data_IF_342915503265
#
_entry.id   IF_342915503265
#
_cell.length_a   1.000
_cell.length_b   1.000
_cell.length_c   1.000
_cell.angle_alpha   90.00
_cell.angle_beta   90.00
_cell.angle_gamma   90.00
#
_symmetry.space_group_name_H-M   'P 1'
#
loop_
_entity.id
_entity.type
_entity.pdbx_description
1 polymer ?
#
# COMPACT_ATOMS: atom_id res chain seq x y z
N UNK A 1 -20.40 -2.20 2.32
CA UNK A 1 -20.12 -0.91 3.31
C UNK A 1 -20.27 -0.11 2.29
N UNK A 2 -19.46 0.54 1.27
CA UNK A 2 -19.43 1.34 0.97
C UNK A 2 -19.79 1.09 -0.59
N UNK A 3 -20.23 -0.03 -1.33
CA UNK A 3 -20.78 -0.68 -2.69
C UNK A 3 -22.04 -1.21 -1.89
N UNK A 4 -22.84 -0.20 -2.66
CA UNK A 4 -24.52 -0.42 -2.83
C UNK A 4 -24.88 -1.66 -2.81
N UNK A 5 -25.70 -2.63 -1.62
CA UNK A 5 -26.45 -3.72 -1.86
C UNK A 5 -24.75 -4.72 -1.24
N UNK A 6 -23.76 -4.47 -1.09
CA UNK A 6 -22.94 -5.63 -0.12
C UNK A 6 -23.06 -6.12 1.31
N UNK A 7 -23.62 -6.59 1.34
CA UNK A 7 -23.41 -7.53 2.71
C UNK A 7 -22.42 -7.91 3.44
N UNK A 8 -22.03 -7.74 4.32
CA UNK A 8 -20.55 -8.49 5.11
C UNK A 8 -21.41 -9.15 6.43
N UNK A 9 -20.67 -10.15 6.54
CA UNK A 9 -21.09 -10.75 8.14
C UNK A 9 -19.64 -11.54 8.65
N UNK A 10 -19.84 -11.52 9.86
CA UNK A 10 -18.71 -12.33 10.98
C UNK A 10 -17.52 -10.72 11.28
N UNK A 11 -16.12 -11.44 11.46
CA UNK A 11 -15.46 -10.62 12.15
C UNK A 11 -14.55 -10.79 11.54
N UNK A 12 -13.37 -9.69 11.17
CA UNK A 12 -11.73 -9.60 10.55
C UNK A 12 -11.23 -9.07 11.80
N UNK A 13 -10.50 -9.98 12.81
CA UNK A 13 -9.67 -9.32 13.54
C UNK A 13 -8.28 -9.11 13.23
N UNK A 14 -7.64 -7.85 13.27
CA UNK A 14 -6.35 -7.54 13.24
C UNK A 14 -5.48 -7.17 14.85
N UNK A 15 -4.50 -7.94 14.90
CA UNK A 15 -4.21 -8.05 16.26
C UNK A 15 -5.38 -8.20 17.72
N UNK A 16 -6.19 -8.81 17.48
CA UNK A 16 -7.12 -8.91 18.57
C UNK A 16 -8.44 -8.04 18.25
N UNK A 17 -8.11 -6.92 17.45
CA UNK A 17 -9.08 -6.14 17.51
C UNK A 17 -10.04 -6.01 16.22
N UNK A 18 -10.95 -5.99 15.86
CA UNK A 18 -12.31 -6.41 14.58
C UNK A 18 -12.39 -5.10 14.31
N UNK A 19 -11.74 -5.29 12.81
CA UNK A 19 -11.51 -3.66 12.44
C UNK A 19 -13.08 -3.09 11.76
N UNK A 20 -13.92 -3.66 11.93
CA UNK A 20 -15.58 -3.22 11.85
C UNK A 20 -16.21 -2.94 12.73
N UNK A 21 -15.27 -2.43 13.70
CA UNK A 21 -15.90 -2.18 15.08
C UNK A 21 -16.25 -0.72 15.10
N UNK A 22 -17.42 -0.20 15.36
CA UNK A 22 -17.50 1.02 15.77
C UNK A 22 -16.61 2.19 16.00
N UNK A 23 -16.35 2.84 14.91
CA UNK A 23 -15.50 4.08 15.15
C UNK A 23 -13.82 3.90 14.84
N UNK A 24 -14.10 2.83 13.98
CA UNK A 24 -12.42 2.29 13.42
C UNK A 24 -12.27 3.06 11.29
N UNK A 25 -11.22 3.87 12.05
CA UNK A 25 -10.82 4.49 10.78
C UNK A 25 -10.38 3.92 9.91
N UNK A 26 -10.98 3.50 8.24
CA UNK A 26 -10.60 2.73 7.23
C UNK A 26 -9.39 3.34 6.82
N UNK A 27 -9.23 4.55 6.83
CA UNK A 27 -7.83 5.16 6.18
C UNK A 27 -6.91 5.07 6.74
N UNK A 28 -6.89 5.02 7.84
CA UNK A 28 -5.76 4.11 8.83
C UNK A 28 -5.69 2.44 8.85
N UNK A 29 -6.53 2.22 8.68
CA UNK A 29 -6.77 0.13 8.66
C UNK A 29 -5.64 0.36 7.39
N UNK A 30 -5.84 0.96 5.81
CA UNK A 30 -5.63 0.98 4.75
C UNK A 30 -4.15 1.37 4.72
N UNK A 31 -3.22 2.16 6.01
CA UNK A 31 -2.08 2.46 6.03
C UNK A 31 -1.30 1.42 6.54
N UNK A 32 -1.70 0.81 7.45
CA UNK A 32 -1.27 -0.74 8.13
C UNK A 32 -0.99 -2.03 7.14
N UNK A 33 -2.39 -2.29 6.38
CA UNK A 33 -2.42 -2.60 5.77
C UNK A 33 -2.34 -2.86 4.29
N UNK A 34 -1.38 -3.18 3.27
CA UNK A 34 -1.00 -3.14 2.26
C UNK A 34 -2.22 -3.80 1.64
N UNK A 35 -2.79 -4.13 0.29
CA UNK A 35 -3.18 -4.56 -0.78
C UNK A 35 -2.72 -4.42 -2.35
N UNK A 36 -2.20 -5.82 -2.80
CA UNK A 36 -1.65 -6.24 -3.69
C UNK A 36 -2.86 -6.69 -5.09
N UNK A 37 -3.05 -5.63 -5.77
CA UNK A 37 -4.00 -6.14 -6.97
C UNK A 37 -3.65 -7.37 -8.04
N UNK A 38 -4.67 -8.53 -8.20
CA UNK A 38 -4.30 -9.33 -9.45
C UNK A 38 -3.68 -8.74 -10.64
N UNK A 39 -5.01 -8.01 -10.76
CA UNK A 39 -4.09 -7.35 -12.24
C UNK A 39 -2.97 -5.67 -12.22
N UNK A 40 -2.35 -5.65 -12.28
CA UNK A 40 -1.09 -4.48 -11.89
C UNK A 40 -1.97 -3.06 -12.01
N UNK A 41 -2.15 -2.01 -11.65
CA UNK A 41 -2.65 -0.69 -11.45
C UNK A 41 -1.70 0.37 -11.21
N UNK A 42 -0.64 0.27 -12.16
CA UNK A 42 0.39 1.42 -11.74
C UNK A 42 -0.20 3.07 -12.30
N UNK A 43 0.12 3.86 -11.60
CA UNK A 43 -0.05 5.20 -11.52
C UNK A 43 0.71 5.34 -13.22
N UNK A 44 0.02 6.38 -14.05
CA UNK A 44 0.64 7.32 -15.20
C UNK A 44 2.16 7.96 -14.63
N UNK A 45 3.01 7.15 -14.21
CA UNK A 45 4.48 7.64 -13.63
C UNK A 45 5.41 6.75 -13.89
N UNK A 46 6.52 6.97 -13.85
CA UNK A 46 8.20 5.94 -13.86
C UNK A 46 7.61 5.05 -12.92
N UNK A 47 9.05 3.92 -12.62
CA UNK A 47 8.67 2.88 -11.91
C UNK A 47 9.11 3.13 -10.44
N UNK A 48 10.38 4.22 -10.20
CA UNK A 48 10.72 5.31 -9.12
C UNK A 48 9.67 5.84 -8.80
N UNK A 49 9.06 6.44 -9.17
CA UNK A 49 7.65 7.14 -8.93
C UNK A 49 6.99 6.44 -8.50
N UNK A 50 6.50 5.32 -9.15
CA UNK A 50 5.17 4.40 -8.50
C UNK A 50 5.51 3.46 -7.60
N UNK A 51 7.00 3.33 -7.01
CA UNK A 51 7.21 2.68 -5.71
C UNK A 51 7.39 3.31 -4.86
N UNK A 52 7.78 5.10 -4.63
CA UNK A 52 8.45 5.73 -3.82
C UNK A 52 6.76 6.94 -3.24
N UNK A 53 5.45 6.48 -4.39
CA UNK A 53 4.39 7.14 -3.89
C UNK A 53 3.61 7.21 -2.28
N UNK A 54 3.72 6.22 -1.92
CA UNK A 54 3.16 5.79 -0.69
C UNK A 54 4.09 6.50 0.71
N UNK A 55 5.26 6.70 0.41
CA UNK A 55 6.14 7.15 1.29
C UNK A 55 6.41 8.87 0.87
N UNK A 56 6.13 9.01 0.18
CA UNK A 56 5.75 10.41 -0.16
C UNK A 56 4.88 11.33 0.62
N UNK A 57 3.41 10.04 -0.06
CA UNK A 57 2.15 10.52 1.15
C UNK A 57 2.38 10.63 2.19
N UNK A 58 2.88 9.50 3.06
CA UNK A 58 3.83 9.90 4.23
C UNK A 58 4.52 11.24 4.96
N UNK A 59 5.12 11.51 3.89
CA UNK A 59 5.30 12.66 4.17
C UNK A 59 7.56 12.57 3.89
N UNK A 60 7.38 11.40 3.94
CA UNK A 60 9.02 11.87 3.39
C UNK A 60 9.70 11.89 2.06
N UNK A 61 10.66 12.49 1.91
CA UNK A 61 11.10 13.28 0.70
C UNK A 61 12.41 13.35 0.71
N UNK A 62 13.29 12.55 1.83
CA UNK A 62 14.41 12.70 1.86
C UNK A 62 15.22 11.73 0.89
N UNK A 63 15.87 12.20 0.07
CA UNK A 63 16.26 11.52 -1.16
C UNK A 63 16.63 10.04 -0.87
N UNK A 64 17.60 10.00 0.05
CA UNK A 64 18.67 8.78 0.31
C UNK A 64 17.76 7.57 0.80
N UNK A 65 16.71 8.26 1.67
CA UNK A 65 15.62 6.93 1.87
C UNK A 65 14.83 6.62 1.14
N UNK A 66 14.27 7.38 -0.17
CA UNK A 66 13.48 7.28 -0.88
C UNK A 66 13.71 6.24 -2.05
N UNK A 67 15.71 6.57 -2.47
CA UNK A 67 16.54 5.88 -3.55
C UNK A 67 16.51 4.26 -2.49
N UNK A 68 17.08 4.54 -1.45
CA UNK A 68 17.12 2.73 -0.58
C UNK A 68 15.99 1.84 -0.47
N UNK A 69 14.85 2.76 -0.54
CA UNK A 69 13.51 1.94 -0.92
C UNK A 69 13.26 1.39 -2.17
N UNK A 70 13.15 2.22 -3.11
CA UNK A 70 13.15 1.74 -4.74
C UNK A 70 14.03 0.40 -4.91
N UNK A 71 15.61 0.54 -4.22
CA UNK A 71 16.36 -0.33 -4.74
C UNK A 71 16.95 -1.38 -4.06
N UNK A 72 15.60 -1.51 -2.64
CA UNK A 72 15.22 -2.69 -2.01
C UNK A 72 14.38 -3.53 -2.49
N UNK A 73 13.10 -2.50 -3.04
CA UNK A 73 11.99 -3.05 -3.39
C UNK A 73 11.69 -3.72 -5.00
N UNK A 74 12.75 -3.18 -5.62
CA UNK A 74 13.09 -3.65 -7.22
C UNK A 74 14.10 -4.81 -7.47
N UNK A 75 14.64 -4.81 -6.30
CA UNK A 75 15.83 -6.14 -6.02
C UNK A 75 15.08 -7.41 -5.30
N UNK A 76 14.07 -7.05 -4.09
CA UNK A 76 13.19 -8.00 -3.63
C UNK A 76 12.36 -8.09 -4.68
N UNK A 77 11.96 -7.92 -5.77
CA UNK A 77 10.45 -7.90 -6.92
C UNK A 77 11.47 -8.77 -8.12
N UNK A 78 12.85 -9.22 -8.05
CA UNK A 78 14.09 -8.98 -9.03
C UNK A 78 13.61 -8.71 -10.75
N UNK A 79 13.31 -6.87 -10.24
CA UNK A 79 13.32 -6.08 -11.65
C UNK A 79 14.45 -5.38 -11.55
N UNK A 80 15.21 -5.06 -10.51
CA UNK A 80 16.45 -4.37 -10.69
C UNK A 80 17.02 -4.09 -11.90
N UNK A 81 17.66 -5.07 -12.33
CA UNK A 81 18.76 -4.96 -13.39
C UNK A 81 17.63 -5.18 -14.98
N UNK A 82 16.27 -4.93 -14.84
CA UNK A 82 15.48 -5.05 -16.36
C UNK A 82 15.36 -3.31 -16.35
N UNK A 83 15.13 -2.71 -15.01
CA UNK A 83 14.63 -1.23 -14.81
C UNK A 83 15.54 -0.09 -14.44
N UNK A 84 16.85 -0.64 -14.21
CA UNK A 84 17.44 0.51 -13.62
C UNK A 84 17.75 1.49 -15.02
#
# INVERSE_FOLDING_TARGET
>A
DLVDGCRVEGAINLYGTNIYRKGEDVAELRRRVGMVFQKPNPFPKTIYENVVYGLRIQGINKKRILDEAVEWALKGAALWDEVK
#
